data_IF_389856763349
#
_entry.id   IF_389856763349
#
_cell.length_a   1.000
_cell.length_b   1.000
_cell.length_c   1.000
_cell.angle_alpha   90.00
_cell.angle_beta   90.00
_cell.angle_gamma   90.00
#
_symmetry.space_group_name_H-M   'P 1'
#
loop_
_entity.id
_entity.type
_entity.pdbx_description
1 polymer ?
#
# COMPACT_ATOMS: atom_id res chain seq x y z
N UNK A 1 -1.58 6.41 9.75
CA UNK A 1 -2.13 5.34 8.49
C UNK A 1 -2.48 4.18 8.03
N UNK A 2 -2.61 3.88 8.04
CA UNK A 2 -2.85 2.19 8.10
C UNK A 2 -2.67 1.61 6.71
N UNK A 3 -1.17 1.41 6.91
CA UNK A 3 -0.40 0.30 5.77
C UNK A 3 -0.61 -1.17 5.73
N UNK A 4 -1.17 -2.08 5.08
CA UNK A 4 -0.91 -3.22 5.27
C UNK A 4 0.15 -3.83 4.00
N UNK A 5 0.74 -4.99 4.73
CA UNK A 5 1.84 -4.95 3.73
C UNK A 5 2.20 -6.97 4.00
N UNK A 6 2.22 -7.38 2.27
CA UNK A 6 2.03 -9.14 2.19
C UNK A 6 3.18 -8.88 1.47
N UNK A 7 4.21 -9.73 2.15
CA UNK A 7 5.11 -10.21 2.05
C UNK A 7 5.64 -11.84 2.21
N UNK A 8 6.68 -12.32 1.26
CA UNK A 8 7.78 -13.32 1.78
C UNK A 8 7.81 -13.70 3.53
N UNK A 9 7.63 -15.10 4.24
CA UNK A 9 8.11 -14.93 5.62
C UNK A 9 9.18 -14.52 6.37
N UNK A 10 10.22 -14.90 5.55
CA UNK A 10 11.88 -14.67 5.16
C UNK A 10 12.20 -13.43 4.97
N UNK A 11 11.39 -12.51 4.82
CA UNK A 11 11.42 -11.21 4.57
C UNK A 11 10.93 -10.40 5.99
N UNK A 12 10.24 -10.56 6.53
CA UNK A 12 9.42 -10.12 7.65
C UNK A 12 10.60 -9.28 8.42
N UNK A 13 11.28 -9.74 8.55
CA UNK A 13 12.59 -9.36 9.83
C UNK A 13 12.74 -8.35 8.81
N UNK A 14 13.95 -8.12 7.77
CA UNK A 14 14.75 -7.54 6.80
C UNK A 14 13.62 -6.26 6.58
N UNK A 15 11.78 -6.60 6.23
CA UNK A 15 11.14 -5.57 6.21
C UNK A 15 11.23 -4.37 7.48
N UNK A 16 10.63 -5.24 8.32
CA UNK A 16 10.52 -4.51 9.79
C UNK A 16 11.72 -2.87 10.39
N UNK A 17 13.39 -3.68 9.80
CA UNK A 17 14.22 -2.88 9.70
C UNK A 17 13.99 -1.97 8.82
N UNK A 18 13.38 -2.10 7.70
CA UNK A 18 13.79 -0.97 6.41
C UNK A 18 12.48 -0.20 6.99
N UNK A 19 10.87 -0.57 7.68
CA UNK A 19 10.07 0.51 8.27
C UNK A 19 11.09 1.73 9.22
N UNK A 20 11.45 0.64 9.83
CA UNK A 20 12.66 1.99 11.33
C UNK A 20 13.36 2.99 10.46
N UNK A 21 14.15 2.34 9.16
CA UNK A 21 14.77 3.08 8.46
C UNK A 21 14.35 4.27 8.20
N UNK A 22 12.98 3.98 7.15
CA UNK A 22 12.06 4.87 6.23
C UNK A 22 11.68 6.20 7.28
N UNK A 23 10.59 5.02 8.46
CA UNK A 23 10.52 5.92 9.73
C UNK A 23 11.01 7.08 10.09
N UNK A 24 12.05 7.21 10.34
CA UNK A 24 13.58 7.96 10.66
C UNK A 24 14.02 9.06 9.57
N UNK A 25 13.62 8.63 8.28
CA UNK A 25 14.31 9.45 7.65
C UNK A 25 13.73 10.55 7.15
N UNK A 26 12.30 10.31 7.08
CA UNK A 26 10.91 10.83 6.85
C UNK A 26 10.46 11.61 7.64
N UNK A 27 11.18 11.36 9.20
CA UNK A 27 10.53 11.79 10.74
C UNK A 27 8.99 11.69 11.26
N UNK A 28 8.69 10.32 10.99
CA UNK A 28 7.65 9.46 11.05
C UNK A 28 7.94 8.57 12.41
N UNK A 29 6.83 8.21 13.00
CA UNK A 29 6.79 7.17 13.88
C UNK A 29 5.98 5.97 13.11
N UNK A 30 6.09 4.78 13.40
CA UNK A 30 5.55 3.95 13.38
C UNK A 30 5.10 2.76 14.35
N UNK A 31 3.95 2.38 14.58
CA UNK A 31 3.22 1.12 15.19
C UNK A 31 3.38 -0.46 14.01
N UNK A 32 3.78 -1.50 14.88
CA UNK A 32 4.06 -2.25 13.77
C UNK A 32 3.11 -3.71 14.47
N UNK A 33 2.07 -3.99 13.89
CA UNK A 33 1.57 -5.50 14.22
C UNK A 33 1.87 -6.79 13.27
N UNK A 34 2.78 -7.36 13.67
CA UNK A 34 3.18 -8.47 12.44
C UNK A 34 2.16 -10.02 13.05
N UNK A 35 2.04 -10.56 11.90
CA UNK A 35 1.64 -12.00 12.04
C UNK A 35 2.82 -12.52 11.01
N UNK A 36 3.72 -12.51 11.54
CA UNK A 36 5.32 -13.01 11.29
C UNK A 36 5.28 -14.59 10.43
N UNK A 37 4.22 -15.63 10.84
CA UNK A 37 4.27 -16.81 10.44
C UNK A 37 3.34 -16.89 9.12
N UNK A 38 2.66 -15.99 8.51
CA UNK A 38 2.40 -15.61 7.21
C UNK A 38 2.47 -14.63 5.93
N UNK A 39 3.84 -13.50 6.96
CA UNK A 39 4.04 -12.48 6.40
C UNK A 39 3.15 -11.33 6.19
N UNK A 40 2.06 -11.42 7.33
CA UNK A 40 1.00 -9.94 7.14
C UNK A 40 1.31 -9.15 7.90
N UNK A 41 1.73 -7.59 7.30
CA UNK A 41 1.92 -6.99 8.50
C UNK A 41 1.23 -5.40 8.46
N UNK A 42 1.36 -4.93 9.44
CA UNK A 42 0.23 -3.84 9.51
C UNK A 42 0.84 -2.79 10.12
N UNK A 43 1.22 -1.51 9.58
CA UNK A 43 1.94 -0.64 9.52
C UNK A 43 0.93 0.50 10.08
N UNK A 44 1.24 1.63 11.29
CA UNK A 44 0.33 2.82 11.40
C UNK A 44 1.56 3.75 11.19
N UNK A 45 1.16 4.31 10.48
CA UNK A 45 2.03 5.72 10.73
C UNK A 45 1.62 6.75 11.14
N UNK A 46 2.59 7.90 11.73
CA UNK A 46 2.18 8.95 12.17
C UNK A 46 3.08 10.42 11.92
N UNK A 47 3.09 11.00 11.80
CA UNK A 47 1.45 12.06 11.72
C UNK A 47 0.51 11.81 10.09
N UNK A 48 -0.55 11.67 10.40
CA UNK A 48 -1.67 11.23 8.95
C UNK A 48 -1.79 12.09 8.23
N UNK A 49 -1.12 13.81 8.58
CA UNK A 49 -1.65 14.79 7.35
C UNK A 49 -0.44 14.58 6.16
N UNK A 50 -1.10 14.55 5.12
CA UNK A 50 -0.86 14.32 3.92
C UNK A 50 0.64 15.56 3.62
N UNK A 51 1.49 15.22 4.26
CA UNK A 51 2.04 15.99 3.71
C UNK A 51 3.19 14.84 2.49
N UNK A 52 4.63 15.84 2.25
CA UNK A 52 5.20 15.42 1.35
C UNK A 52 5.96 13.83 1.62
N UNK A 53 6.49 14.06 2.65
CA UNK A 53 7.18 13.41 3.36
C UNK A 53 6.27 11.47 3.96
N UNK A 54 5.21 11.95 3.92
CA UNK A 54 4.35 10.55 4.45
C UNK A 54 4.25 10.15 2.99
N UNK A 55 4.01 11.04 1.79
CA UNK A 55 4.19 10.20 0.76
C UNK A 55 4.54 9.43 0.26
N UNK A 56 6.26 10.40 0.35
CA UNK A 56 7.29 9.79 0.01
C UNK A 56 7.82 8.31 0.68
N UNK A 57 7.54 8.31 2.00
CA UNK A 57 7.96 7.35 3.07
C UNK A 57 6.79 5.89 2.62
N UNK A 58 5.37 6.17 1.80
CA UNK A 58 4.44 5.44 1.53
C UNK A 58 5.34 4.91 0.46
N UNK A 59 5.19 6.03 -0.08
CA UNK A 59 5.80 5.22 -2.18
C UNK A 59 7.15 4.16 -1.52
N UNK A 60 8.13 4.36 -1.07
CA UNK A 60 9.19 3.94 -0.69
C UNK A 60 9.08 2.60 0.22
N UNK A 61 8.40 2.36 1.26
CA UNK A 61 7.71 1.09 1.77
C UNK A 61 7.19 0.40 0.83
N UNK A 62 6.47 0.89 -0.21
CA UNK A 62 5.79 -0.20 -1.54
C UNK A 62 7.11 -0.38 -2.25
N UNK A 63 8.21 0.37 -2.43
CA UNK A 63 9.27 -0.09 -3.14
C UNK A 63 10.05 -1.50 -2.60
N UNK A 64 10.27 -1.30 -1.58
CA UNK A 64 11.03 -2.81 -0.56
C UNK A 64 10.17 -3.54 -0.12
N UNK A 65 8.46 -3.48 -0.60
CA UNK A 65 7.68 -4.72 -0.32
C UNK A 65 8.08 -5.27 -1.81
N UNK A 66 7.72 -4.69 -2.82
CA UNK A 66 8.11 -4.88 -3.88
C UNK A 66 9.46 -5.90 -4.52
N UNK A 67 10.26 -5.16 -3.84
CA UNK A 67 11.51 -6.39 -3.87
C UNK A 67 11.36 -7.45 -2.95
N UNK A 68 10.79 -7.22 -1.67
CA UNK A 68 10.81 -8.34 -1.19
C UNK A 68 9.46 -9.39 -1.71
N UNK A 69 9.28 -9.22 -2.87
CA UNK A 69 7.74 -10.41 -3.94
C UNK A 69 6.42 -10.06 -3.03
N UNK A 70 6.41 -8.90 -2.82
CA UNK A 70 5.17 -8.83 -1.89
C UNK A 70 4.28 -7.34 -2.41
N UNK A 71 3.57 -6.51 -1.77
CA UNK A 71 2.94 -5.82 -1.85
C UNK A 71 2.34 -5.23 -0.48
N UNK A 72 2.46 -3.50 -0.78
CA UNK A 72 1.74 -2.53 0.27
C UNK A 72 0.36 -1.65 -0.41
N UNK A 73 -1.01 -2.21 0.38
CA UNK A 73 -1.62 -1.12 0.76
C UNK A 73 -2.27 -0.34 1.38
N UNK A 74 -2.73 0.70 1.05
CA UNK A 74 -3.40 1.37 2.18
C UNK A 74 -4.61 1.67 2.67
N UNK A 75 -5.04 0.82 3.75
CA UNK A 75 -6.06 0.06 3.93
C UNK A 75 -6.94 1.58 4.57
N UNK A 76 -6.47 2.40 5.37
CA UNK A 76 -7.19 3.57 5.92
C UNK A 76 -5.97 4.67 6.09
N UNK A 77 -6.65 6.15 5.46
CA UNK A 77 -6.27 7.10 5.42
C UNK A 77 -7.28 8.05 5.54
N UNK A 78 -6.77 9.61 5.81
CA UNK A 78 -7.53 11.13 5.59
C UNK A 78 -7.93 10.60 4.28
N UNK A 79 -9.01 11.69 4.31
CA UNK A 79 -9.54 12.29 2.49
C UNK A 79 -8.52 13.31 1.77
N UNK A 80 -7.94 13.79 2.01
CA UNK A 80 -6.54 14.51 1.29
C UNK A 80 -5.73 13.59 1.19
N UNK A 81 -4.93 12.86 1.82
CA UNK A 81 -3.82 11.46 1.54
C UNK A 81 -4.54 10.91 0.49
N UNK A 82 -5.72 10.64 0.50
CA UNK A 82 -6.10 9.63 -0.19
C UNK A 82 -6.50 10.01 -1.77
N UNK A 83 -6.74 11.21 -2.11
CA UNK A 83 -6.63 12.35 -3.47
C UNK A 83 -5.25 12.01 -3.67
N UNK A 84 -4.28 11.62 -3.10
CA UNK A 84 -2.60 12.22 -3.66
C UNK A 84 -2.08 11.06 -3.81
N UNK A 85 -2.50 9.42 -3.65
CA UNK A 85 -1.60 8.84 -3.74
C UNK A 85 -2.70 7.17 -3.88
N UNK A 86 -1.87 6.51 -4.58
CA UNK A 86 -2.64 5.23 -5.45
C UNK A 86 -2.78 4.18 -3.54
N UNK A 87 -3.74 4.29 -3.75
CA UNK A 87 -3.78 3.24 -2.37
C UNK A 87 -3.91 1.78 -2.31
N UNK A 88 -3.90 1.64 -3.66
CA UNK A 88 -3.85 0.28 -4.42
C UNK A 88 -2.72 -0.56 -4.13
N UNK A 89 -1.70 0.58 -4.68
CA UNK A 89 -0.37 0.72 -5.42
C UNK A 89 -0.99 0.95 -6.56
N UNK A 90 0.48 0.64 -8.18
CA UNK A 90 0.28 0.89 -9.40
C UNK A 90 -0.22 -0.78 -9.72
N UNK A 91 -1.03 -0.86 -10.80
CA UNK A 91 -1.29 -1.89 -11.82
C UNK A 91 -0.48 -2.40 -11.96
N UNK A 92 -0.24 -4.02 -12.05
CA UNK A 92 0.94 -4.93 -12.18
C UNK A 92 0.73 -4.89 -14.07
N UNK A 93 1.35 -5.27 -14.88
CA UNK A 93 1.35 -5.73 -16.07
C UNK A 93 -0.20 -6.68 -16.54
N UNK A 94 -0.33 -7.82 -15.85
CA UNK A 94 -1.79 -8.46 -15.64
C UNK A 94 -2.79 -7.45 -15.55
N UNK A 95 -3.25 -6.01 -15.02
CA UNK A 95 -4.26 -5.17 -14.82
C UNK A 95 -5.29 -5.20 -16.38
N UNK A 96 -4.56 -5.08 -17.48
CA UNK A 96 -5.52 -5.44 -18.55
C UNK A 96 -6.75 -6.53 -18.47
N UNK A 97 -5.96 -7.97 -17.99
CA UNK A 97 -6.99 -8.74 -17.43
C UNK A 97 -8.57 -8.20 -16.55
N UNK A 98 -7.91 -7.89 -15.68
CA UNK A 98 -8.91 -6.85 -14.41
C UNK A 98 -9.98 -6.28 -15.25
N UNK A 99 -9.47 -5.07 -16.06
CA UNK A 99 -10.32 -4.61 -16.55
C UNK A 99 -11.30 -5.10 -17.77
N UNK A 100 -11.04 -6.33 -18.48
CA UNK A 100 -11.68 -6.88 -19.70
C UNK A 100 -12.98 -7.68 -18.57
N UNK A 101 -12.62 -8.37 -17.71
CA UNK A 101 -13.59 -8.85 -16.24
C UNK A 101 -14.86 -7.61 -16.39
N UNK A 102 -14.18 -6.65 -15.64
CA UNK A 102 -14.81 -5.63 -15.30
C UNK A 102 -16.12 -4.92 -15.99
N UNK A 103 -15.23 -4.90 -17.42
CA UNK A 103 -15.95 -4.22 -18.54
C UNK A 103 -17.65 -5.76 -19.01
N UNK A 104 -16.88 -7.04 -18.86
CA UNK A 104 -17.83 -8.04 -18.77
C UNK A 104 -18.97 -8.08 -18.24
N UNK A 105 -18.76 -7.22 -16.83
CA UNK A 105 -19.73 -7.82 -16.08
C UNK A 105 -20.73 -6.50 -15.24
N UNK A 106 -19.95 -5.33 -15.70
CA UNK A 106 -20.33 -4.22 -15.92
C UNK A 106 -19.79 -2.92 -16.78
N UNK A 107 -20.57 -3.45 -17.95
CA UNK A 107 -20.17 -2.24 -18.86
C UNK A 107 -20.50 -1.30 -18.86
N UNK A 108 -21.27 -0.39 -18.31
CA UNK A 108 -21.63 0.88 -18.13
C UNK A 108 -21.63 1.39 -16.96
N UNK A 109 -20.50 0.33 -16.01
CA UNK A 109 -19.51 1.25 -14.96
C UNK A 109 -20.03 1.85 -13.37
N UNK A 110 -21.10 0.92 -13.36
CA UNK A 110 -21.60 1.13 -12.72
C UNK A 110 -21.64 0.90 -11.00
N UNK A 111 -20.85 -0.05 -10.96
CA UNK A 111 -20.53 -0.69 -9.82
C UNK A 111 -19.31 -0.01 -9.51
N UNK A 112 -18.89 0.61 -8.10
CA UNK A 112 -17.90 0.62 -7.60
C UNK A 112 -17.05 1.19 -8.37
N UNK A 113 -17.47 2.39 -9.34
CA UNK A 113 -16.20 2.87 -9.93
C UNK A 113 -15.08 3.89 -9.46
N UNK A 114 -13.94 3.85 -9.56
CA UNK A 114 -12.80 4.40 -9.83
C UNK A 114 -11.92 4.22 -8.70
N UNK A 115 -12.32 3.12 -7.63
CA UNK A 115 -12.16 2.86 -5.87
C UNK A 115 -11.53 1.16 -5.94
N UNK A 116 -11.36 1.00 -7.15
CA UNK A 116 -10.49 -0.25 -7.04
C UNK A 116 -8.78 0.12 -7.75
N UNK A 117 -7.84 -0.88 -8.13
CA UNK A 117 -6.57 -0.85 -8.93
C UNK A 117 -6.86 0.12 -10.47
N UNK A 118 -5.87 0.77 -10.79
CA UNK A 118 -6.24 2.01 -11.83
C UNK A 118 -7.25 2.27 -11.72
N UNK A 119 -8.51 2.40 -10.96
CA UNK A 119 -9.47 3.53 -11.36
C UNK A 119 -10.60 2.26 -11.78
N UNK A 120 -11.12 0.89 -11.79
CA UNK A 120 -11.62 -0.09 -11.86
C UNK A 120 -12.69 0.47 -11.09
#
# INVERSE_FOLDING_TARGET
VTCKVAILVSQVAPYLQTVEQVCRRHDLEAAILAHAGNGILFIELRPSDATPRLIEAIAELRSYAKEARGSLIVERCPVDLKRRINVWGEPGSDFFLMQRLKNQFDPNGTFVKGRFVGGL
#
